data_IF_099648741296
#
_entry.id   IF_099648741296
#
_cell.length_a   1.000
_cell.length_b   1.000
_cell.length_c   1.000
_cell.angle_alpha   90.00
_cell.angle_beta   90.00
_cell.angle_gamma   90.00
#
_symmetry.space_group_name_H-M   'P 1'
#
loop_
_entity.id
_entity.type
_entity.pdbx_description
1 polymer ?
#
# COMPACT_ATOMS: atom_id res chain seq x y z
N UNK A 1 16.03 -2.91 0.38
CA UNK A 1 16.77 -3.30 2.04
C UNK A 1 16.56 -5.02 1.50
N UNK A 2 18.04 -5.11 2.18
CA UNK A 2 18.38 -6.84 2.51
C UNK A 2 17.95 -7.94 2.99
N UNK A 3 16.69 -7.62 3.62
CA UNK A 3 16.15 -7.84 4.50
C UNK A 3 15.34 -8.45 4.58
N UNK A 4 14.26 -8.67 3.83
CA UNK A 4 12.88 -8.75 2.90
C UNK A 4 11.69 -7.81 3.83
N UNK A 5 12.11 -6.59 4.10
CA UNK A 5 11.42 -5.32 4.26
C UNK A 5 11.04 -4.70 2.99
N UNK A 6 9.27 -4.77 2.54
CA UNK A 6 8.78 -4.35 1.61
C UNK A 6 9.40 -2.63 1.50
N UNK A 7 10.09 -2.26 -0.29
CA UNK A 7 10.53 -1.24 -0.53
C UNK A 7 9.33 -0.04 -0.50
N UNK A 8 7.99 -0.46 -0.17
CA UNK A 8 7.13 0.79 0.16
C UNK A 8 6.72 0.47 1.28
N UNK A 9 6.09 1.60 2.02
CA UNK A 9 5.32 1.65 3.53
C UNK A 9 4.68 2.84 3.44
N UNK A 10 3.71 2.74 4.43
CA UNK A 10 3.18 4.66 4.80
C UNK A 10 2.89 4.61 6.21
N UNK A 11 2.71 5.51 6.74
CA UNK A 11 3.13 6.43 8.05
C UNK A 11 1.51 6.96 8.34
N UNK A 12 0.99 6.05 9.27
CA UNK A 12 0.23 7.03 10.19
C UNK A 12 -0.44 8.01 10.79
N UNK A 13 -1.05 8.21 11.85
CA UNK A 13 -1.39 8.68 13.23
C UNK A 13 -0.37 9.29 14.14
N UNK A 14 0.34 7.36 14.40
CA UNK A 14 0.94 7.03 15.23
C UNK A 14 2.67 7.39 15.25
N UNK A 15 2.93 7.35 13.45
CA UNK A 15 3.92 7.98 12.86
C UNK A 15 5.14 6.27 13.41
N UNK A 16 4.08 4.98 13.35
CA UNK A 16 5.02 4.14 12.96
C UNK A 16 4.71 4.20 11.34
N UNK A 17 5.42 2.83 10.82
CA UNK A 17 5.07 2.50 9.75
C UNK A 17 4.74 1.45 9.26
N UNK A 18 3.59 1.53 8.51
CA UNK A 18 2.68 0.44 7.99
C UNK A 18 2.85 -0.42 6.69
N UNK A 19 2.80 -1.74 6.41
CA UNK A 19 3.51 -2.40 5.18
C UNK A 19 2.42 -3.20 4.46
N UNK A 20 0.81 -2.94 5.01
CA UNK A 20 -0.07 -3.49 4.34
C UNK A 20 -0.60 -2.53 3.71
N UNK A 21 -1.83 -3.14 2.85
CA UNK A 21 -2.41 -2.43 1.75
C UNK A 21 -3.16 -2.87 1.62
N UNK A 22 -4.57 -2.24 0.82
CA UNK A 22 -5.89 -2.64 -0.27
C UNK A 22 -6.20 -3.93 0.74
N UNK A 23 -6.72 -3.51 1.74
CA UNK A 23 -7.98 -5.41 2.31
C UNK A 23 -6.70 -6.02 3.11
N UNK A 24 -5.59 -5.98 3.07
CA UNK A 24 -4.95 -6.21 3.57
C UNK A 24 -4.46 -5.55 5.03
N UNK A 25 -4.20 -6.72 6.49
CA UNK A 25 -4.63 -6.05 7.49
C UNK A 25 -3.18 -6.16 8.37
N UNK A 26 -3.13 -5.13 9.78
CA UNK A 26 -1.77 -5.10 10.62
C UNK A 26 -1.12 -6.40 10.81
N UNK A 27 -0.01 -6.21 10.12
CA UNK A 27 0.99 -7.17 10.83
C UNK A 27 1.18 -8.11 9.85
N UNK A 28 0.26 -8.78 8.60
CA UNK A 28 0.32 -9.09 7.18
C UNK A 28 1.20 -8.31 6.22
N UNK A 29 2.34 -8.22 6.07
CA UNK A 29 3.28 -7.60 5.28
C UNK A 29 3.03 -8.02 3.63
N UNK A 30 1.82 -7.59 3.13
CA UNK A 30 1.18 -8.36 1.75
C UNK A 30 0.60 -7.31 1.69
N UNK A 31 0.31 -7.01 0.36
CA UNK A 31 -0.44 -6.10 -0.67
C UNK A 31 -1.98 -7.04 -1.02
N UNK A 32 -2.87 -6.77 -1.08
CA UNK A 32 -3.82 -7.03 -1.50
C UNK A 32 -4.22 -8.74 -2.14
N UNK A 33 -3.55 -8.18 -3.63
CA UNK A 33 -3.13 -9.33 -4.16
C UNK A 33 -2.02 -10.59 -3.62
N UNK A 34 -1.47 -10.47 -2.60
CA UNK A 34 -0.54 -11.27 -1.95
C UNK A 34 -1.77 -11.87 -1.32
N UNK A 35 -2.66 -11.80 -0.40
CA UNK A 35 -3.21 -12.34 0.22
C UNK A 35 -4.17 -12.96 -1.61
N UNK A 36 -5.26 -12.77 -1.75
CA UNK A 36 -5.94 -13.30 -3.16
C UNK A 36 -5.53 -14.31 -4.37
N UNK A 37 -4.09 -14.08 -3.68
CA UNK A 37 -3.10 -14.29 -4.45
C UNK A 37 -2.84 -14.74 -6.17
N UNK A 38 -3.89 -13.33 -6.61
CA UNK A 38 -3.80 -12.56 -7.64
C UNK A 38 -2.57 -11.50 -8.31
N UNK A 39 -1.16 -11.90 -7.98
CA UNK A 39 -0.77 -10.90 -8.33
C UNK A 39 -0.18 -11.43 -9.72
N UNK A 40 0.55 -10.52 -10.45
CA UNK A 40 1.15 -10.32 -11.72
C UNK A 40 1.85 -11.29 -11.78
N UNK A 41 3.17 -11.35 -10.92
CA UNK A 41 3.76 -12.54 -10.37
C UNK A 41 3.69 -13.31 -9.04
N UNK A 42 3.20 -14.70 -8.72
CA UNK A 42 3.51 -15.00 -7.99
C UNK A 42 4.03 -15.76 -7.05
N UNK A 43 5.65 -14.93 -7.33
CA UNK A 43 6.61 -15.32 -6.36
C UNK A 43 6.80 -13.94 -5.30
N UNK A 44 5.74 -12.57 -5.26
CA UNK A 44 5.78 -11.78 -4.67
C UNK A 44 4.38 -11.64 -4.24
N UNK A 45 4.59 -10.58 -3.24
CA UNK A 45 3.01 -10.33 -2.05
C UNK A 45 2.79 -9.03 -2.77
N UNK A 46 3.14 -8.32 -3.09
CA UNK A 46 3.04 -6.27 -3.65
C UNK A 46 3.31 -6.62 -5.36
N UNK A 47 2.41 -6.04 -6.14
CA UNK A 47 2.89 -6.29 -7.68
C UNK A 47 4.19 -5.12 -7.58
N UNK A 48 4.36 -4.08 -6.52
CA UNK A 48 5.52 -3.26 -6.43
C UNK A 48 6.52 -4.05 -6.54
N UNK A 49 6.84 -5.12 -6.14
CA UNK A 49 8.41 -5.75 -6.24
C UNK A 49 8.83 -6.63 -7.41
N UNK A 50 8.06 -6.88 -7.79
CA UNK A 50 8.00 -7.63 -9.44
C UNK A 50 9.03 -7.10 -10.33
N UNK A 51 9.25 -5.66 -10.13
CA UNK A 51 10.56 -5.61 -11.45
C UNK A 51 10.25 -5.42 -12.43
N UNK A 52 8.90 -5.06 -12.69
CA UNK A 52 8.20 -5.12 -14.31
C UNK A 52 7.68 -3.86 -14.86
N UNK A 53 8.49 -3.46 -16.08
CA UNK A 53 8.52 -2.79 -17.07
C UNK A 53 7.16 -1.96 -17.73
N UNK A 54 6.15 -2.71 -17.00
CA UNK A 54 4.88 -2.04 -17.35
C UNK A 54 3.80 -1.96 -15.72
N UNK A 55 3.22 -0.64 -16.07
CA UNK A 55 2.39 -0.21 -14.83
C UNK A 55 1.65 -1.39 -14.29
N UNK A 56 2.12 -1.16 -13.04
CA UNK A 56 1.25 -2.16 -12.39
C UNK A 56 0.98 -1.12 -11.27
N UNK A 57 -0.53 -1.73 -10.17
CA UNK A 57 -1.20 -1.32 -9.97
C UNK A 57 -0.98 -2.32 -7.94
N UNK A 58 -1.43 -1.69 -7.13
CA UNK A 58 -1.29 -2.12 -5.64
C UNK A 58 -2.51 -0.66 -4.95
N UNK A 59 -3.25 -1.14 -4.90
CA UNK A 59 -4.93 -0.16 -4.58
C UNK A 59 -5.55 -1.20 -3.26
N UNK A 60 -6.08 0.12 -2.80
CA UNK A 60 -7.29 -0.42 -2.09
C UNK A 60 -7.83 0.44 -0.39
N UNK A 61 -8.42 -0.05 0.08
CA UNK A 61 -8.95 0.86 1.56
C UNK A 61 -8.14 0.71 2.71
N UNK A 62 -7.75 1.41 3.39
CA UNK A 62 -7.26 1.28 4.18
C UNK A 62 -8.58 1.58 5.68
N UNK A 63 -8.83 0.63 6.16
CA UNK A 63 -9.52 0.94 7.52
C UNK A 63 -9.44 0.58 8.61
N UNK A 64 -8.79 0.75 9.33
CA UNK A 64 -7.96 0.16 10.64
C UNK A 64 -7.34 2.31 11.07
N UNK A 65 -8.77 2.18 11.65
CA UNK A 65 -9.54 3.90 12.14
C UNK A 65 -8.04 4.27 13.34
N UNK A 66 -7.39 3.33 14.15
CA UNK A 66 -6.34 3.69 14.99
C UNK A 66 -4.68 4.21 13.90
N UNK A 67 -4.59 4.03 12.80
CA UNK A 67 -3.71 3.82 12.59
C UNK A 67 -3.73 5.27 11.32
N UNK A 68 -5.18 5.19 11.23
CA UNK A 68 -5.79 6.64 9.93
C UNK A 68 -5.25 8.05 11.09
N UNK A 69 -5.26 9.13 10.15
CA UNK A 69 -4.95 9.33 8.32
C UNK A 69 -3.70 9.01 8.15
N UNK A 70 -3.89 8.41 6.91
CA UNK A 70 -2.11 8.57 6.26
C UNK A 70 -2.10 10.20 5.85
N UNK A 71 -0.75 10.01 6.81
CA UNK A 71 0.75 11.02 7.32
C UNK A 71 1.63 10.78 5.76
N UNK A 72 2.20 9.60 5.59
CA UNK A 72 2.93 9.84 4.51
C UNK A 72 2.79 8.24 4.02
N UNK A 73 3.38 8.51 2.40
CA UNK A 73 3.41 7.15 1.67
C UNK A 73 5.06 7.61 1.02
N UNK A 74 5.61 6.39 1.16
CA UNK A 74 7.39 6.02 1.18
C UNK A 74 7.51 4.91 -0.31
N UNK A 75 7.35 5.27 -1.37
CA UNK A 75 7.60 4.31 -2.45
C UNK A 75 9.48 4.25 -2.50
N UNK A 76 9.67 2.81 -2.29
CA UNK A 76 11.25 2.62 -2.55
C UNK A 76 11.46 2.36 -4.51
N UNK A 77 12.70 1.78 -4.51
CA UNK A 77 13.33 1.37 -5.58
C UNK A 77 13.19 1.85 -7.23
N UNK A 78 12.59 3.41 -6.70
CA UNK A 78 12.36 4.52 -8.02
C UNK A 78 13.53 5.06 -8.17
N UNK A 79 15.15 5.00 -7.39
CA UNK A 79 16.21 5.18 -7.75
C UNK A 79 17.10 4.56 -9.27
N UNK A 80 16.47 3.57 -9.97
CA UNK A 80 16.73 2.88 -10.91
C UNK A 80 16.63 3.92 -12.43
N UNK A 81 17.23 4.32 -13.21
CA UNK A 81 17.29 4.91 -14.24
C UNK A 81 15.63 4.27 -15.01
N UNK A 82 14.88 5.55 -15.25
CA UNK A 82 13.82 5.04 -15.49
C UNK A 82 12.72 4.57 -15.33
N UNK A 83 12.86 4.15 -13.80
CA UNK A 83 11.65 3.89 -13.04
C UNK A 83 10.70 4.72 -12.83
N UNK A 84 9.39 4.86 -12.51
CA UNK A 84 8.33 5.97 -12.10
C UNK A 84 7.53 5.09 -11.17
N UNK A 85 7.31 5.85 -10.38
CA UNK A 85 5.74 5.94 -9.71
C UNK A 85 5.32 7.38 -9.20
N UNK A 86 3.84 6.66 -8.81
CA UNK A 86 2.61 7.36 -9.09
C UNK A 86 1.72 7.29 -8.09
N UNK A 87 1.93 7.86 -7.07
CA UNK A 87 0.52 7.91 -5.78
C UNK A 87 -0.85 8.37 -5.86
N UNK A 88 -1.32 8.01 -5.33
CA UNK A 88 -2.57 8.97 -5.35
C UNK A 88 -3.24 8.53 -3.53
N UNK A 89 -3.32 9.22 -2.65
CA UNK A 89 -3.71 9.26 -1.57
C UNK A 89 -5.19 9.47 -1.46
N UNK A 90 -6.53 9.20 -1.41
CA UNK A 90 -7.67 9.91 -1.44
C UNK A 90 -7.89 10.43 0.12
N UNK A 91 -9.27 11.15 0.13
CA UNK A 91 -9.35 11.86 1.05
C UNK A 91 -9.82 10.84 2.47
N UNK A 92 -9.55 11.10 3.39
CA UNK A 92 -10.12 10.34 4.82
C UNK A 92 -11.30 10.51 4.68
N UNK A 93 -12.21 9.28 4.62
CA UNK A 93 -14.00 9.63 4.79
C UNK A 93 -14.22 9.02 6.14
N UNK A 94 -14.45 9.71 6.71
CA UNK A 94 -15.38 8.88 8.43
C UNK A 94 -16.94 9.34 8.13
N UNK A 95 -17.37 8.28 8.62
CA UNK A 95 -18.94 7.69 8.77
C UNK A 95 -19.41 7.23 9.86
N UNK A 96 -20.14 8.02 10.99
CA UNK A 96 -20.44 7.30 11.89
C UNK A 96 -22.05 6.85 11.79
N UNK A 97 -22.93 5.76 12.07
CA UNK A 97 -24.10 5.58 12.62
C UNK A 97 -24.12 5.00 14.04
N UNK A 98 -25.94 4.34 14.33
CA UNK A 98 -25.42 4.23 15.93
C UNK A 98 -24.92 2.42 15.49
N UNK A 99 -24.34 1.92 14.73
CA UNK A 99 -23.36 0.80 14.99
C UNK A 99 -22.34 0.32 14.53
N UNK A 100 -21.69 1.69 15.03
CA UNK A 100 -20.13 2.11 14.98
C UNK A 100 -19.67 3.50 13.93
N UNK A 101 -18.32 3.52 13.86
CA UNK A 101 -17.64 4.42 13.03
C UNK A 101 -17.10 3.79 11.87
N UNK A 102 -16.76 4.18 10.70
CA UNK A 102 -16.25 3.93 9.39
C UNK A 102 -15.34 4.76 9.35
N UNK A 103 -13.90 4.50 9.19
CA UNK A 103 -13.22 5.15 8.65
C UNK A 103 -12.03 4.60 8.05
N UNK A 104 -12.05 5.17 6.88
CA UNK A 104 -11.41 4.78 5.34
C UNK A 104 -10.89 5.98 5.00
N UNK A 105 -9.26 5.78 4.04
CA UNK A 105 -9.10 6.33 3.10
C UNK A 105 -8.50 5.04 2.03
N UNK A 106 -8.39 5.97 0.48
CA UNK A 106 -8.33 4.68 -0.36
C UNK A 106 -7.08 5.94 -0.74
N UNK A 107 -5.73 4.40 -0.64
CA UNK A 107 -4.66 4.39 -1.05
C UNK A 107 -4.42 3.59 -2.71
N UNK A 108 -4.12 4.37 -3.55
CA UNK A 108 -3.49 3.89 -4.59
C UNK A 108 -1.97 3.90 -4.77
N UNK A 109 -1.33 3.18 -5.25
CA UNK A 109 0.12 3.26 -5.81
C UNK A 109 0.09 2.37 -6.90
N UNK A 110 0.63 2.99 -8.14
CA UNK A 110 1.17 2.68 -9.50
C UNK A 110 2.73 2.68 -9.77
N UNK A 111 3.17 1.70 -10.25
CA UNK A 111 4.35 1.69 -10.55
C UNK A 111 4.93 0.93 -11.36
N UNK A 112 6.02 1.81 -12.18
CA UNK A 112 6.67 0.91 -13.63
C UNK A 112 8.46 0.79 -12.81
N UNK A 113 8.77 -0.10 -13.28
CA UNK A 113 10.22 -0.44 -12.65
C UNK A 113 11.08 -0.62 -14.29
N UNK A 114 12.09 -0.40 -14.84
CA UNK A 114 12.99 -0.71 -15.76
C UNK A 114 14.09 -1.17 -15.44
#
# INVERSE_FOLDING_TARGET
MADGTPYTWWVGRGSEKHFYWGGSGPGIQKCSCGIDRNCTDPKYDCNCDADQRHWREDAGLLIYKEHLPVSQVAVGDTNRPGSEAKLTVGPLRCQGDVLGDLVVSLVNIRYQIL
#
